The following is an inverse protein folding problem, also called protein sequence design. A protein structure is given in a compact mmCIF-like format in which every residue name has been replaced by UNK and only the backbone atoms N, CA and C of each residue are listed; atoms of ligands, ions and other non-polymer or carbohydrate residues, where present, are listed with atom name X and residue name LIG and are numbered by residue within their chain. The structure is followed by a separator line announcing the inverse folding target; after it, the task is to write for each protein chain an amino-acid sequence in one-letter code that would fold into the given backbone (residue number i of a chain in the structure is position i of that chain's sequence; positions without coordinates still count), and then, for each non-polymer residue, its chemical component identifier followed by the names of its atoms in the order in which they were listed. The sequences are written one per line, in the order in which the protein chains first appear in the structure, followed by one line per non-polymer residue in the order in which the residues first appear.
data_IF_108307504034
#
_entry.id   IF_108307504034
#
_cell.length_a   1.000
_cell.length_b   1.000
_cell.length_c   1.000
_cell.angle_alpha   90.00
_cell.angle_beta   90.00
_cell.angle_gamma   90.00
#
_symmetry.space_group_name_H-M   'P 1'
#
loop_
_entity.id
_entity.type
_entity.pdbx_description
1 polymer ?
#
# COMPACT_ATOMS: atom_id res chain seq x y z
N UNK A 1 6.59 -16.51 -8.00
CA UNK A 1 5.37 -15.53 -6.67
C UNK A 1 4.14 -15.11 -7.51
N UNK A 2 3.64 -14.14 -8.51
CA UNK A 2 2.60 -14.01 -8.60
C UNK A 2 1.63 -15.41 -8.31
N UNK A 3 1.76 -16.44 -8.97
CA UNK A 3 0.90 -17.70 -9.54
C UNK A 3 1.05 -18.24 -8.20
N UNK A 4 1.36 -18.66 -6.86
CA UNK A 4 1.59 -18.85 -6.12
C UNK A 4 0.29 -17.98 -4.60
N UNK A 5 0.59 -16.46 -5.41
CA UNK A 5 -0.92 -15.70 -4.82
C UNK A 5 -2.01 -16.01 -5.41
N UNK A 6 -2.07 -15.84 -6.75
CA UNK A 6 -3.32 -16.75 -7.14
C UNK A 6 -3.74 -18.09 -6.39
N UNK A 7 -3.04 -19.21 -6.69
CA UNK A 7 -3.25 -20.43 -6.63
C UNK A 7 -3.81 -20.35 -4.60
N UNK A 8 -3.27 -19.93 -3.67
CA UNK A 8 -3.65 -19.37 -2.63
C UNK A 8 -4.84 -18.08 -2.13
N UNK A 9 -5.50 -18.04 -3.30
CA UNK A 9 -6.43 -16.82 -3.70
C UNK A 9 -6.07 -15.34 -2.43
N UNK A 10 -4.72 -15.08 -3.08
CA UNK A 10 -4.53 -13.56 -1.89
C UNK A 10 -4.32 -12.51 -3.04
N UNK A 11 -3.34 -11.92 -2.44
CA UNK A 11 -3.50 -10.26 -2.97
C UNK A 11 -1.50 -9.91 -2.68
N UNK A 12 -1.16 -9.78 -3.91
CA UNK A 12 0.20 -8.93 -3.67
C UNK A 12 0.18 -7.48 -3.79
N UNK A 13 0.95 -7.23 -3.21
CA UNK A 13 1.83 -5.49 -2.49
C UNK A 13 2.96 -5.16 -3.65
N UNK A 14 2.93 -4.20 -4.06
CA UNK A 14 4.37 -3.59 -4.76
C UNK A 14 4.67 -2.75 -3.45
N UNK A 15 5.95 -2.92 -2.99
CA UNK A 15 6.20 -2.48 -1.69
C UNK A 15 7.27 -1.37 -1.40
N UNK A 16 6.88 -0.50 -1.60
CA UNK A 16 7.86 1.01 -1.71
C UNK A 16 8.66 0.88 -2.98
N UNK A 17 7.25 1.10 -4.38
CA UNK A 17 8.16 1.05 -5.91
C UNK A 17 8.45 2.40 -6.51
N UNK A 18 8.98 3.44 -5.65
CA UNK A 18 9.85 4.55 -6.24
C UNK A 18 11.28 4.65 -4.63
N UNK A 19 10.96 3.59 -4.06
CA UNK A 19 12.48 3.68 -3.68
C UNK A 19 13.87 3.52 -4.35
N UNK A 20 14.59 4.34 -3.84
CA UNK A 20 16.58 4.15 -4.45
C UNK A 20 16.61 3.31 -3.88
N UNK A 21 17.11 2.72 -5.35
CA UNK A 21 17.75 1.10 -5.28
C UNK A 21 17.02 0.08 -4.58
N UNK A 22 15.89 0.26 -4.35
CA UNK A 22 14.94 -1.08 -4.33
C UNK A 22 13.45 -0.56 -4.53
N UNK A 23 13.88 -0.31 -5.90
CA UNK A 23 12.25 0.06 -6.87
C UNK A 23 11.42 -1.16 -7.37
N UNK A 24 10.19 -1.24 -7.37
CA UNK A 24 9.47 -2.01 -8.08
C UNK A 24 9.96 -1.87 -9.33
N UNK A 25 9.90 -3.34 -9.90
CA UNK A 25 10.33 -3.26 -11.73
C UNK A 25 9.02 -2.82 -13.00
N UNK A 26 9.06 -1.82 -13.51
CA UNK A 26 8.33 -1.33 -13.92
C UNK A 26 7.38 -2.22 -14.83
N UNK A 27 8.18 -3.20 -15.45
CA UNK A 27 6.99 -4.45 -16.37
C UNK A 27 6.33 -5.06 -15.26
N UNK A 28 6.10 -4.90 -13.82
CA UNK A 28 5.34 -5.83 -13.34
C UNK A 28 4.42 -4.97 -13.27
N UNK A 29 4.02 -3.69 -13.27
CA UNK A 29 2.77 -2.74 -13.47
C UNK A 29 2.49 -2.70 -14.78
N UNK A 30 2.77 -2.72 -15.97
CA UNK A 30 2.45 -2.63 -17.29
C UNK A 30 2.23 -4.14 -17.75
N UNK A 31 2.29 -5.30 -17.07
CA UNK A 31 1.96 -6.48 -17.50
C UNK A 31 0.43 -6.47 -16.08
N UNK A 32 0.44 -5.48 -15.64
CA UNK A 32 -1.09 -5.73 -14.92
C UNK A 32 -1.17 -6.74 -13.74
N UNK A 33 0.11 -7.55 -13.65
CA UNK A 33 0.29 -8.40 -12.40
C UNK A 33 0.20 -7.92 -10.96
N UNK A 34 0.54 -6.62 -10.71
CA UNK A 34 0.14 -6.43 -9.20
C UNK A 34 -0.22 -5.20 -9.45
N UNK A 35 -1.24 -5.01 -9.13
CA UNK A 35 -2.44 -3.51 -9.45
C UNK A 35 -2.32 -2.77 -7.73
N UNK A 36 -1.98 -3.21 -6.81
CA UNK A 36 -1.84 -2.38 -5.45
C UNK A 36 -0.21 -2.50 -5.33
N UNK A 37 -0.36 -1.38 -4.37
CA UNK A 37 1.38 -0.67 -4.39
C UNK A 37 1.30 0.06 -3.07
N UNK A 38 2.33 0.55 -2.38
CA UNK A 38 2.26 1.20 -1.60
C UNK A 38 2.58 2.82 -1.88
N UNK A 39 1.51 3.44 -1.73
CA UNK A 39 1.02 4.35 -2.37
C UNK A 39 1.52 5.79 -1.13
N UNK A 40 2.19 5.30 0.29
CA UNK A 40 2.87 6.08 0.82
C UNK A 40 3.65 4.82 1.99
N UNK A 41 4.76 5.05 2.18
CA UNK A 41 5.73 4.47 3.12
C UNK A 41 6.32 5.07 3.74
N UNK A 42 6.54 4.60 5.07
CA UNK A 42 6.71 5.48 6.32
C UNK A 42 8.21 5.91 6.80
N UNK A 43 9.21 5.07 5.79
CA UNK A 43 10.57 4.95 5.67
C UNK A 43 11.18 5.69 4.01
N UNK A 44 9.83 5.63 3.43
CA UNK A 44 10.32 6.66 2.42
C UNK A 44 10.59 7.82 2.53
N UNK A 45 11.43 8.80 1.79
CA UNK A 45 11.28 10.32 1.29
C UNK A 45 9.84 10.73 1.08
N UNK A 46 9.60 12.29 0.84
CA UNK A 46 8.81 12.61 0.53
C UNK A 46 8.39 12.70 -0.70
N UNK A 47 9.73 12.90 -1.41
CA UNK A 47 10.02 12.81 -2.88
C UNK A 47 10.03 12.11 -3.06
N UNK A 48 10.25 10.62 -3.04
CA UNK A 48 10.25 8.74 -3.32
C UNK A 48 8.12 8.47 -3.55
N UNK A 49 7.84 9.08 -1.94
CA UNK A 49 5.98 8.90 -1.81
C UNK A 49 5.70 10.02 -2.70
N UNK A 50 5.96 11.07 -3.04
CA UNK A 50 5.44 11.56 -4.19
C UNK A 50 5.45 11.12 -6.37
N UNK A 51 6.78 10.44 -5.99
CA UNK A 51 6.64 9.41 -7.58
C UNK A 51 5.70 8.81 -7.73
N UNK A 52 4.88 8.24 -6.53
CA UNK A 52 4.03 7.06 -6.81
C UNK A 52 2.74 7.65 -7.64
N UNK A 53 2.52 8.89 -7.38
CA UNK A 53 1.64 9.54 -7.99
C UNK A 53 1.33 9.43 -10.17
N UNK A 54 2.93 9.92 -10.29
CA UNK A 54 3.38 9.62 -11.61
C UNK A 54 3.23 7.89 -12.50
N UNK A 55 3.02 7.08 -10.98
CA UNK A 55 2.85 5.60 -11.62
C UNK A 55 1.14 5.96 -11.97
N UNK A 56 0.60 5.93 -11.18
CA UNK A 56 -1.30 6.23 -11.05
C UNK A 56 -1.40 6.73 -12.12
N UNK A 57 -0.97 7.81 -12.96
CA UNK A 57 -1.01 8.53 -14.10
C UNK A 57 -0.99 7.59 -15.32
N UNK A 58 0.14 7.11 -15.10
CA UNK A 58 -0.11 5.74 -16.14
C UNK A 58 -0.50 4.16 -16.07
N UNK A 59 -0.82 3.93 -14.71
CA UNK A 59 -1.52 2.79 -14.61
C UNK A 59 -2.33 3.01 -13.18
N UNK A 60 -3.88 1.46 -13.30
CA UNK A 60 -4.97 1.72 -12.83
C UNK A 60 -4.65 0.88 -11.45
N UNK A 61 -3.88 1.71 -10.91
CA UNK A 61 -3.43 0.89 -9.56
C UNK A 61 -4.40 1.56 -8.11
N UNK A 62 -4.34 0.94 -7.27
CA UNK A 62 -4.43 1.11 -5.80
C UNK A 62 -3.43 1.24 -5.18
N UNK A 63 -3.83 1.71 -3.84
CA UNK A 63 -2.72 2.39 -2.56
C UNK A 63 -3.15 1.95 -1.53
N UNK A 64 -1.95 1.33 -1.25
CA UNK A 64 -2.15 1.41 0.61
C UNK A 64 -0.87 2.13 0.77
N UNK A 65 -0.54 2.11 2.79
CA UNK A 65 0.01 2.81 3.36
C UNK A 65 0.45 1.49 4.35
N UNK A 66 2.03 2.00 4.31
CA UNK A 66 2.79 0.77 5.34
C UNK A 66 4.00 1.72 6.13
N UNK A 67 4.01 1.31 7.11
CA UNK A 67 5.01 1.95 8.37
C UNK A 67 6.44 1.80 7.63
N UNK A 68 6.64 0.07 7.61
CA UNK A 68 7.92 -0.13 7.46
C UNK A 68 8.69 -0.58 8.50
N UNK A 69 8.18 -0.45 9.77
CA UNK A 69 8.65 0.01 10.80
C UNK A 69 9.67 -1.62 11.48
N UNK A 70 11.21 -0.64 11.81
CA UNK A 70 12.17 -2.02 12.16
C UNK A 70 12.46 -1.04 14.22
N UNK A 71 11.61 -0.11 14.04
CA UNK A 71 11.52 0.18 15.71
C UNK A 71 10.40 0.68 15.88
N UNK A 72 9.65 0.76 17.27
CA UNK A 72 7.92 1.16 18.28
C UNK A 72 8.00 2.18 17.65
N UNK A 73 8.84 2.73 17.86
CA UNK A 73 9.05 4.55 17.27
C UNK A 73 8.70 5.11 15.74
N UNK A 74 8.54 4.01 14.81
CA UNK A 74 8.16 3.86 13.39
C UNK A 74 6.97 3.09 13.75
N UNK A 75 6.08 2.37 14.36
CA UNK A 75 5.28 1.67 13.89
C UNK A 75 3.81 2.86 14.12
N UNK A 76 3.30 2.43 13.03
CA UNK A 76 1.94 3.43 12.29
C UNK A 76 2.39 4.76 12.17
N UNK A 77 3.68 5.00 11.64
CA UNK A 77 3.70 6.13 11.24
C UNK A 77 3.10 6.75 9.51
N UNK A 78 2.70 5.54 9.17
CA UNK A 78 1.56 5.05 8.19
C UNK A 78 0.83 4.21 8.27
N UNK A 79 -0.25 3.79 7.64
CA UNK A 79 -0.93 2.68 7.60
C UNK A 79 -1.88 3.19 6.54
N UNK A 80 -3.15 1.85 6.25
CA UNK A 80 -3.67 1.78 5.29
C UNK A 80 -5.25 1.75 5.68
N UNK A 81 -6.08 2.96 5.72
CA UNK A 81 -7.63 3.13 6.10
C UNK A 81 -8.76 2.60 5.22
N UNK A 82 -9.05 1.61 5.72
CA UNK A 82 -10.05 0.83 5.04
C UNK A 82 -11.61 1.13 5.47
N UNK A 83 -12.16 1.73 4.25
CA UNK A 83 -13.85 1.98 4.36
C UNK A 83 -14.78 0.83 4.93
N UNK A 84 -14.14 -0.33 4.95
CA UNK A 84 -14.82 -1.47 5.69
C UNK A 84 -14.23 -1.79 6.79
N UNK A 85 -14.87 -2.44 7.97
CA UNK A 85 -14.37 -2.77 9.47
C UNK A 85 -13.65 -4.39 8.53
N UNK A 86 -12.24 -4.16 8.97
CA UNK A 86 -11.47 -5.59 9.22
C UNK A 86 -10.82 -6.21 10.08
N UNK A 87 -11.83 -7.89 10.36
CA UNK A 87 -12.01 -8.36 11.45
C UNK A 87 -10.73 -9.68 11.75
N UNK A 88 -10.74 -10.14 10.01
CA UNK A 88 -10.18 -11.32 9.68
C UNK A 88 -9.48 -11.48 8.04
N UNK A 89 -8.59 -11.94 8.22
CA UNK A 89 -7.47 -12.02 6.85
C UNK A 89 -8.52 -11.86 5.80
N UNK A 90 -9.21 -12.90 5.79
CA UNK A 90 -10.65 -13.12 4.94
C UNK A 90 -10.79 -11.70 3.90
N UNK A 91 -11.32 -11.21 5.23
CA UNK A 91 -12.10 -9.54 5.37
C UNK A 91 -10.92 -8.79 4.58
N UNK A 92 -9.88 -8.51 5.16
CA UNK A 92 -9.12 -8.03 4.82
C UNK A 92 -8.27 -8.44 2.83
N UNK A 93 -8.05 -9.69 2.89
CA UNK A 93 -7.85 -9.92 0.92
C UNK A 93 -9.53 -9.27 0.01
N UNK A 94 -10.51 -9.68 0.75
CA UNK A 94 -11.44 -8.87 -0.25
C UNK A 94 -11.65 -7.55 -0.28
N UNK A 95 -11.34 -6.65 0.96
CA UNK A 95 -11.14 -5.08 0.91
C UNK A 95 -10.33 -4.96 -0.05
N UNK A 96 -8.79 -5.19 0.29
CA UNK A 96 -8.01 -5.04 -0.46
C UNK A 96 -8.23 -5.42 -2.33
N UNK A 97 -8.90 -6.46 -2.78
CA UNK A 97 -9.31 -6.46 -4.22
C UNK A 97 -10.71 -5.59 -4.46
N UNK A 98 -11.29 -5.22 -3.90
CA UNK A 98 -12.14 -3.97 -4.02
C UNK A 98 -12.02 -2.71 -4.13
N UNK A 99 -10.54 -2.28 -3.49
CA UNK A 99 -9.88 -1.07 -4.11
C UNK A 99 -10.46 0.35 -3.08
N UNK A 100 -10.96 -0.29 -2.46
CA UNK A 100 -11.78 0.91 -1.01
C UNK A 100 -11.35 1.07 -0.23
N UNK A 101 -9.91 2.04 0.01
CA UNK A 101 -8.75 2.00 0.78
C UNK A 101 -7.98 3.06 0.47
N UNK A 102 -7.31 3.85 1.36
CA UNK A 102 -6.01 5.44 1.45
C UNK A 102 -5.29 4.86 1.83
N UNK A 103 -3.82 5.08 1.87
CA UNK A 103 -2.52 5.26 2.51
C UNK A 103 -3.08 6.58 3.22
N UNK A 104 -2.57 6.92 4.83
CA UNK A 104 -2.88 7.61 6.02
C UNK A 104 -1.60 8.12 6.83
N UNK A 105 -0.93 9.22 7.11
CA UNK A 105 -0.11 9.05 8.10
C UNK A 105 -0.90 8.89 9.48
N UNK A 106 0.05 8.54 10.16
CA UNK A 106 -0.47 7.60 11.62
C UNK A 106 -1.20 9.54 12.91
N UNK A 107 0.29 10.50 12.16
CA UNK A 107 -0.70 11.72 13.05
C UNK A 107 -2.19 12.18 12.75
N UNK A 108 -2.29 11.89 11.66
CA UNK A 108 -3.95 12.46 11.06
C UNK A 108 -5.20 11.36 11.35
N UNK A 109 -4.78 10.36 11.63
CA UNK A 109 -5.86 9.91 11.95
C UNK A 109 -6.41 9.24 13.39
N UNK A 110 -5.32 10.12 14.61
CA UNK A 110 -5.42 10.54 15.90
C UNK A 110 -6.24 11.51 16.52
N UNK A 111 -6.77 12.84 15.31
CA UNK A 111 -7.44 13.60 15.64
C UNK A 111 -8.75 13.62 14.78
N UNK A 112 -9.21 12.76 14.43
CA UNK A 112 -10.20 12.45 13.58
C UNK A 112 -11.56 10.99 14.53
N UNK A 113 -11.00 11.09 15.56
CA UNK A 113 -11.62 9.76 16.50
C UNK A 113 -12.09 10.38 17.64
N UNK A 114 -12.45 11.13 17.77
CA UNK A 114 -13.36 12.16 18.97
C UNK A 114 -14.46 12.77 18.28
N UNK A 115 -15.34 12.07 17.71
CA UNK A 115 -16.46 12.85 16.82
C UNK A 115 -17.31 11.76 17.36
#
# INVERSE_FOLDING_TARGET
LMRIVEDRQGVAIGAHPCREGRSLKPKILSLGVCRIIEGLNGRNSDVENRRVEQLREQYPLFQCGGSDAHSLEELGRTATCFEEKITSREDLIAALKKGRYRPVRGKEWREGSHL
#
